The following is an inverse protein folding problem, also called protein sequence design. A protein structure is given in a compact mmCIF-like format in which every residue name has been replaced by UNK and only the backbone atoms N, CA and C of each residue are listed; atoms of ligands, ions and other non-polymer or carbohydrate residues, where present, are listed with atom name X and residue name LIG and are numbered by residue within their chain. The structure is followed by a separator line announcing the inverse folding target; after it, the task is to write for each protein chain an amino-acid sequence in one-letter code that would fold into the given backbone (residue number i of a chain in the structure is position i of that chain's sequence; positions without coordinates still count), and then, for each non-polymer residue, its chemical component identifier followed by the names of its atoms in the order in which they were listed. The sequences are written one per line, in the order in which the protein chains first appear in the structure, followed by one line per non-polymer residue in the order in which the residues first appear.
data_IF_597586220240
#
_entry.id   IF_597586220240
#
_cell.length_a   1.000
_cell.length_b   1.000
_cell.length_c   1.000
_cell.angle_alpha   90.00
_cell.angle_beta   90.00
_cell.angle_gamma   90.00
#
_symmetry.space_group_name_H-M   'P 1'
#
loop_
_entity.id
_entity.type
_entity.pdbx_description
1 polymer ?
#
# COMPACT_ATOMS: atom_id res chain seq x y z
N UNK A 1 25.43 13.77 5.57
CA UNK A 1 24.46 13.69 6.51
C UNK A 1 23.30 14.83 6.66
N UNK A 2 22.34 13.70 6.42
CA UNK A 2 20.94 15.29 6.43
C UNK A 2 20.34 14.59 7.70
N UNK A 3 20.36 15.97 8.68
CA UNK A 3 19.93 16.48 9.80
C UNK A 3 18.06 16.23 9.56
N UNK A 4 17.97 15.30 10.53
CA UNK A 4 16.19 15.45 10.55
C UNK A 4 15.98 15.16 11.89
N UNK A 5 14.76 16.02 11.95
CA UNK A 5 14.03 16.05 13.03
C UNK A 5 13.15 15.73 13.45
N UNK A 6 12.70 15.29 14.59
CA UNK A 6 11.41 14.51 15.12
C UNK A 6 10.41 15.38 15.37
N UNK A 7 9.24 15.14 14.12
CA UNK A 7 7.76 15.86 14.33
C UNK A 7 7.51 16.01 15.24
N UNK A 8 7.23 17.66 15.99
CA UNK A 8 6.41 18.39 16.92
C UNK A 8 5.86 19.13 16.34
N UNK A 9 4.91 19.64 17.48
CA UNK A 9 4.05 20.73 17.57
C UNK A 9 4.33 21.69 17.07
N UNK A 10 5.27 21.86 17.76
CA UNK A 10 6.38 23.94 17.61
C UNK A 10 6.62 23.32 15.86
N UNK A 11 7.00 22.20 15.29
CA UNK A 11 6.91 22.72 13.23
C UNK A 11 6.52 22.91 12.66
N UNK A 12 5.26 22.72 13.13
CA UNK A 12 3.81 22.86 12.43
C UNK A 12 3.99 24.25 11.59
N UNK A 13 3.97 25.25 11.95
CA UNK A 13 4.22 26.68 10.78
C UNK A 13 5.18 26.23 9.61
N UNK A 14 6.11 25.47 10.05
CA UNK A 14 7.35 25.04 8.70
C UNK A 14 7.01 24.00 8.21
N UNK A 15 6.72 23.09 8.41
CA UNK A 15 5.64 21.64 7.81
C UNK A 15 5.14 22.80 6.35
N UNK A 16 4.13 23.35 6.75
CA UNK A 16 2.92 23.71 6.30
C UNK A 16 3.61 24.92 5.31
N UNK A 17 4.48 25.95 5.75
CA UNK A 17 4.82 26.48 4.73
C UNK A 17 4.86 25.74 3.21
N UNK A 18 5.63 24.30 3.34
CA UNK A 18 5.48 23.69 2.25
C UNK A 18 4.51 22.94 1.62
N UNK A 19 3.74 22.01 2.61
CA UNK A 19 2.63 21.05 2.24
C UNK A 19 1.22 22.44 1.81
N UNK A 20 0.84 23.66 2.10
CA UNK A 20 0.03 24.57 2.23
C UNK A 20 -0.24 24.88 0.52
N UNK A 21 0.78 25.20 -0.13
CA UNK A 21 0.90 25.54 -0.97
C UNK A 21 0.93 24.48 -2.15
N UNK A 22 1.06 23.19 -1.94
CA UNK A 22 1.60 22.11 -2.27
C UNK A 22 0.59 21.73 -4.12
N UNK A 23 -0.57 21.78 -3.32
CA UNK A 23 -1.85 21.04 -4.30
C UNK A 23 -1.83 19.34 -4.24
N UNK A 24 -0.75 19.05 -3.34
CA UNK A 24 -0.77 17.30 -3.30
C UNK A 24 -2.19 17.56 -2.50
N UNK A 25 -3.07 16.11 -2.74
CA UNK A 25 -4.02 15.67 -1.57
C UNK A 25 -3.96 14.25 -0.96
N UNK A 26 -2.45 14.01 -0.96
CA UNK A 26 -2.40 12.61 -0.34
C UNK A 26 -2.81 13.31 1.49
N UNK A 27 -3.52 12.62 2.21
CA UNK A 27 -3.66 12.84 3.78
C UNK A 27 -2.61 12.53 4.46
N UNK A 28 -1.52 11.72 4.15
CA UNK A 28 -0.40 11.66 4.49
C UNK A 28 0.51 12.81 4.99
N UNK A 29 0.30 13.83 4.12
CA UNK A 29 0.77 15.29 3.92
C UNK A 29 0.54 16.32 5.20
N UNK A 30 -1.21 15.98 5.86
CA UNK A 30 -1.69 16.73 7.04
C UNK A 30 -0.66 16.11 8.34
N UNK A 31 -0.05 17.91 8.99
CA UNK A 31 0.70 17.51 9.69
C UNK A 31 0.14 16.85 11.13
N UNK A 32 -1.31 17.04 11.34
CA UNK A 32 -2.13 16.54 12.30
C UNK A 32 -1.94 14.93 12.12
N UNK A 33 -1.56 14.10 11.11
CA UNK A 33 -1.35 12.77 10.83
C UNK A 33 -0.14 13.11 10.87
N UNK A 34 1.05 13.40 10.46
CA UNK A 34 2.43 13.27 10.88
C UNK A 34 2.63 13.48 12.44
N UNK A 35 1.83 14.07 13.25
CA UNK A 35 2.13 14.50 14.75
C UNK A 35 1.21 13.45 15.54
N UNK A 36 0.13 13.13 15.21
CA UNK A 36 -0.64 11.67 15.79
C UNK A 36 -0.01 10.87 16.09
N UNK A 37 0.24 10.10 14.96
CA UNK A 37 1.20 8.74 14.10
C UNK A 37 2.49 8.93 14.32
N UNK A 38 3.52 10.04 15.19
CA UNK A 38 4.60 10.11 15.49
C UNK A 38 5.10 8.50 16.78
N UNK A 39 4.28 8.05 17.42
CA UNK A 39 4.75 7.00 18.13
C UNK A 39 4.93 5.62 17.57
N UNK A 40 4.12 5.34 16.20
CA UNK A 40 4.42 4.89 15.40
C UNK A 40 5.14 4.88 14.09
N UNK A 41 5.03 5.35 13.66
CA UNK A 41 5.69 5.86 12.52
C UNK A 41 7.16 6.88 12.62
N UNK A 42 7.63 7.09 13.98
CA UNK A 42 9.01 7.94 14.03
C UNK A 42 9.63 8.76 12.95
N UNK A 43 8.30 9.46 13.09
CA UNK A 43 8.10 10.62 11.47
C UNK A 43 9.07 11.65 11.91
N UNK A 44 9.88 12.18 11.04
CA UNK A 44 10.74 13.25 11.11
C UNK A 44 11.25 13.71 9.58
N UNK A 45 11.50 15.15 10.36
CA UNK A 45 11.11 16.22 8.68
C UNK A 45 13.36 16.80 8.72
N UNK A 46 13.00 17.43 7.27
CA UNK A 46 13.97 17.88 7.21
C UNK A 46 13.55 19.17 5.97
N UNK A 47 14.48 20.40 5.45
CA UNK A 47 14.30 21.06 4.05
C UNK A 47 15.59 20.46 3.59
N UNK A 48 15.13 20.38 2.07
CA UNK A 48 17.04 19.85 1.33
C UNK A 48 16.57 20.74 0.09
N UNK A 49 17.52 21.60 -0.11
CA UNK A 49 17.77 22.62 -1.40
C UNK A 49 15.95 22.85 -2.00
N UNK A 50 15.49 23.09 -0.59
CA UNK A 50 14.01 23.80 -0.77
C UNK A 50 12.93 23.30 -0.52
N UNK A 51 13.18 21.55 -0.60
CA UNK A 51 11.95 20.66 0.16
C UNK A 51 12.30 20.36 0.96
N UNK A 52 10.76 20.47 1.50
CA UNK A 52 10.56 19.30 2.85
C UNK A 52 10.31 17.95 2.83
N UNK A 53 11.20 17.17 3.78
CA UNK A 53 11.33 15.64 3.74
C UNK A 53 10.69 14.88 4.72
N UNK A 54 10.17 14.28 4.87
CA UNK A 54 9.35 13.77 5.86
C UNK A 54 9.90 12.26 5.74
N UNK A 55 10.81 11.91 6.48
CA UNK A 55 11.22 10.78 6.72
C UNK A 55 10.47 9.42 7.89
N UNK A 56 10.14 8.55 7.71
CA UNK A 56 9.23 7.55 8.72
C UNK A 56 9.58 6.13 8.25
N UNK A 57 9.29 5.40 9.69
CA UNK A 57 9.02 3.98 9.50
C UNK A 57 7.86 3.60 8.83
N UNK A 58 8.40 2.41 8.12
CA UNK A 58 6.83 1.95 7.10
C UNK A 58 6.46 0.87 7.79
N UNK A 59 4.88 0.93 7.90
CA UNK A 59 4.17 0.43 8.87
C UNK A 59 4.84 0.11 10.55
N UNK A 60 5.43 0.90 11.50
CA UNK A 60 6.16 1.05 12.37
C UNK A 60 6.90 -0.20 12.45
N UNK A 61 7.82 -0.52 11.35
CA UNK A 61 8.71 -1.49 11.71
C UNK A 61 9.90 -0.69 11.42
N UNK A 62 10.68 -1.43 11.89
CA UNK A 62 12.56 -0.76 11.31
C UNK A 62 12.56 -0.68 10.24
N UNK A 63 11.91 -1.01 8.70
CA UNK A 63 12.40 -0.03 7.84
C UNK A 63 11.99 1.48 7.61
N UNK A 64 13.21 2.43 6.59
CA UNK A 64 12.67 3.69 7.02
C UNK A 64 12.26 3.56 5.03
N UNK A 65 10.98 4.95 5.10
CA UNK A 65 10.78 5.01 4.11
C UNK A 65 10.59 6.62 4.19
N UNK A 66 10.71 7.71 2.94
CA UNK A 66 10.57 9.30 2.29
C UNK A 66 9.36 9.16 1.69
N UNK A 67 8.85 10.15 2.68
CA UNK A 67 7.38 10.47 1.62
C UNK A 67 7.81 11.35 0.75
N UNK A 68 7.18 11.58 -0.65
CA UNK A 68 7.28 12.65 -1.50
C UNK A 68 7.46 13.93 -1.13
N UNK A 69 9.00 14.33 -1.62
CA UNK A 69 9.33 15.85 -1.09
C UNK A 69 8.67 16.59 -1.57
N UNK A 70 8.34 17.57 -0.95
CA UNK A 70 7.44 18.94 -1.31
C UNK A 70 7.89 20.01 -0.75
N UNK A 71 8.18 20.80 -2.33
CA UNK A 71 8.88 21.96 -2.98
C UNK A 71 8.50 22.54 -4.02
N UNK A 72 9.36 23.48 -4.26
CA UNK A 72 8.91 24.23 -6.02
C UNK A 72 9.78 23.45 -6.44
N UNK A 73 9.04 23.15 -8.15
CA UNK A 73 10.44 22.61 -8.87
C UNK A 73 10.24 20.98 -8.82
N UNK A 74 11.26 20.33 -9.53
CA UNK A 74 11.65 18.91 -9.80
C UNK A 74 12.41 18.15 -8.38
N UNK A 75 11.61 17.17 -7.06
CA UNK A 75 12.20 16.99 -6.38
C UNK A 75 13.37 16.46 -6.63
N UNK A 76 13.24 15.30 -8.38
CA UNK A 76 14.34 14.18 -8.29
C UNK A 76 15.83 14.78 -8.13
N UNK A 77 15.80 15.87 -8.40
CA UNK A 77 17.03 16.55 -7.96
C UNK A 77 18.28 16.07 -6.73
N UNK A 78 16.99 15.63 -6.03
CA UNK A 78 17.65 15.57 -3.90
C UNK A 78 17.70 13.84 -4.12
N UNK A 79 17.23 13.29 -5.15
CA UNK A 79 17.63 11.72 -4.70
C UNK A 79 18.74 11.21 -4.45
N UNK A 80 20.14 11.86 -4.88
CA UNK A 80 21.14 11.05 -4.16
C UNK A 80 21.31 11.44 -3.45
N UNK A 81 20.97 12.64 -2.69
CA UNK A 81 21.15 13.35 -1.22
C UNK A 81 20.17 11.82 0.04
N UNK A 82 18.97 11.83 -0.93
CA UNK A 82 17.72 10.95 -0.31
C UNK A 82 18.81 9.03 0.00
N UNK A 83 19.09 8.78 -1.16
CA UNK A 83 20.04 7.48 -1.47
C UNK A 83 20.89 7.64 0.13
N UNK A 84 22.05 8.82 -0.15
CA UNK A 84 22.99 8.03 0.38
C UNK A 84 22.26 8.29 2.43
N UNK A 85 21.02 8.90 1.99
CA UNK A 85 20.71 9.15 3.90
C UNK A 85 20.34 7.74 4.10
N UNK A 86 19.97 6.90 3.19
CA UNK A 86 19.01 5.54 3.44
C UNK A 86 20.79 4.16 3.74
N UNK A 87 21.32 4.82 2.33
CA UNK A 87 21.97 4.03 2.80
C UNK A 87 23.50 4.00 3.97
N UNK A 88 23.03 4.55 4.80
CA UNK A 88 23.66 5.49 6.05
C UNK A 88 23.22 4.65 7.44
N UNK A 89 22.17 4.21 7.23
CA UNK A 89 20.94 3.66 7.67
C UNK A 89 20.84 1.98 7.13
N UNK A 90 21.71 1.43 6.47
CA UNK A 90 21.99 0.19 6.07
C UNK A 90 20.58 -0.29 5.14
N UNK A 91 19.94 0.71 4.50
CA UNK A 91 18.71 0.09 3.97
C UNK A 91 18.64 1.35 2.27
N UNK A 92 18.04 0.27 1.35
CA UNK A 92 17.69 0.72 0.15
C UNK A 92 16.70 2.24 0.17
N UNK A 93 16.70 3.14 -0.43
CA UNK A 93 16.08 4.07 -0.78
C UNK A 93 14.57 3.50 -1.22
N UNK A 94 13.97 4.23 -0.27
CA UNK A 94 12.23 3.76 -0.66
C UNK A 94 11.41 5.18 -0.73
N UNK A 95 10.34 5.79 -2.16
CA UNK A 95 10.03 6.78 -1.02
C UNK A 95 8.61 6.58 -1.23
N UNK A 96 7.32 7.23 -1.24
CA UNK A 96 6.31 5.97 -0.62
C UNK A 96 5.09 7.24 -0.60
N UNK A 97 3.70 7.37 -1.11
CA UNK A 97 2.88 8.32 -1.50
C UNK A 97 3.38 9.09 -2.57
N UNK A 98 4.01 8.80 -3.33
CA UNK A 98 4.11 9.75 -4.81
C UNK A 98 2.71 9.79 -5.45
N UNK A 99 2.78 10.55 -5.63
CA UNK A 99 1.61 11.34 -7.17
C UNK A 99 1.96 10.90 -8.05
N UNK A 100 0.89 11.03 -9.18
CA UNK A 100 1.37 10.53 -10.26
C UNK A 100 2.35 11.60 -11.08
N UNK A 101 2.46 12.57 -10.82
CA UNK A 101 3.82 13.53 -11.44
C UNK A 101 5.10 13.16 -10.36
N UNK A 102 4.79 13.10 -9.43
CA UNK A 102 5.83 13.02 -8.70
C UNK A 102 6.53 11.60 -9.48
N UNK A 103 5.83 10.02 -9.26
CA UNK A 103 6.26 9.17 -10.73
C UNK A 103 6.85 9.45 -11.25
N UNK A 104 6.36 10.48 -12.44
CA UNK A 104 6.99 10.82 -13.62
C UNK A 104 8.34 11.27 -13.30
N UNK A 105 8.42 12.26 -12.59
CA UNK A 105 9.86 13.24 -12.03
C UNK A 105 10.63 12.36 -12.18
N UNK A 106 10.64 10.69 -10.84
CA UNK A 106 11.68 10.10 -11.23
C UNK A 106 11.90 9.55 -12.36
N UNK A 107 11.01 8.95 -13.23
CA UNK A 107 10.88 8.05 -14.14
C UNK A 107 11.83 9.48 -15.31
N UNK A 108 11.74 10.39 -15.59
CA UNK A 108 12.13 10.67 -16.36
C UNK A 108 13.89 11.38 -15.81
N UNK A 109 14.18 11.51 -14.53
CA UNK A 109 15.54 12.27 -14.36
C UNK A 109 16.33 10.70 -13.50
N UNK A 110 16.14 9.87 -13.08
CA UNK A 110 16.40 8.58 -12.54
C UNK A 110 16.09 7.23 -13.92
N UNK A 111 15.51 7.09 -15.06
CA UNK A 111 15.32 6.29 -15.95
C UNK A 111 15.96 4.61 -15.68
N UNK A 112 15.07 3.80 -15.46
CA UNK A 112 15.72 2.73 -14.77
C UNK A 112 16.37 1.98 -13.66
N UNK A 113 16.28 3.11 -12.73
CA UNK A 113 16.45 3.13 -11.67
C UNK A 113 15.97 2.24 -10.43
N UNK A 114 14.55 2.82 -10.81
CA UNK A 114 13.72 2.43 -9.94
C UNK A 114 12.50 1.21 -10.04
N UNK A 115 12.09 0.85 -9.72
CA UNK A 115 10.71 -0.03 -9.75
C UNK A 115 9.53 0.99 -9.09
N UNK A 116 7.89 0.65 -9.81
CA UNK A 116 7.41 1.56 -9.09
C UNK A 116 5.64 0.69 -9.03
N UNK A 117 5.21 1.04 -7.91
CA UNK A 117 3.95 -0.24 -7.34
C UNK A 117 2.96 0.98 -6.73
N UNK A 118 1.35 0.70 -7.16
CA UNK A 118 0.24 1.40 -6.50
C UNK A 118 -0.30 0.50 -5.52
N UNK A 119 -1.11 0.54 -4.84
CA UNK A 119 -1.89 -0.88 -3.48
C UNK A 119 -3.19 0.07 -3.96
N UNK A 120 -3.64 -0.52 -4.76
CA UNK A 120 -5.49 0.29 -4.57
C UNK A 120 -5.80 0.24 -3.41
N UNK A 121 -5.97 -0.43 -2.29
CA UNK A 121 -5.98 -0.74 -0.62
C UNK A 121 -5.68 0.81 0.09
N UNK A 122 -4.44 1.54 -0.27
CA UNK A 122 -3.91 2.51 0.58
C UNK A 122 -4.26 3.89 -0.25
N UNK A 123 -5.03 3.63 -1.73
CA UNK A 123 -5.48 4.99 -2.47
C UNK A 123 -6.70 5.93 -1.72
N UNK A 124 -6.26 7.74 -1.99
CA UNK A 124 -7.07 8.26 -1.44
C UNK A 124 -8.08 8.52 -2.12
N UNK A 125 -9.77 8.91 -1.27
CA UNK A 125 -10.80 8.88 -1.70
C UNK A 125 -11.14 10.56 -1.72
N UNK A 126 -11.05 11.12 -2.88
CA UNK A 126 -11.13 12.57 -2.93
C UNK A 126 -12.25 13.32 -3.47
N UNK A 127 -12.94 13.86 -2.72
CA UNK A 127 -14.54 14.55 -3.30
C UNK A 127 -14.52 16.29 -3.66
N UNK A 128 -15.24 16.48 -4.21
CA UNK A 128 -15.50 18.11 -4.64
C UNK A 128 -16.57 18.02 -3.09
N UNK A 129 -15.86 19.20 -2.60
CA UNK A 129 -16.56 19.52 -0.87
C UNK A 129 -18.22 20.08 -1.23
N UNK A 130 -18.70 20.69 -2.40
CA UNK A 130 -19.84 21.03 -2.78
C UNK A 130 -20.81 19.82 -2.90
N UNK A 131 -20.13 18.56 -3.40
CA UNK A 131 -20.97 17.40 -3.89
C UNK A 131 -21.28 17.21 -2.66
N UNK A 132 -20.44 16.69 -1.38
CA UNK A 132 -20.76 16.27 0.17
C UNK A 132 -21.89 17.02 0.51
N UNK A 133 -21.46 18.23 0.49
CA UNK A 133 -22.17 19.37 0.95
C UNK A 133 -23.46 19.44 0.72
N UNK A 134 -23.90 19.34 -0.73
CA UNK A 134 -25.33 19.22 -1.05
C UNK A 134 -26.27 17.95 -1.78
N UNK A 135 -25.42 17.04 -1.74
CA UNK A 135 -25.68 15.72 -2.35
C UNK A 135 -26.77 16.18 -3.52
N UNK A 136 -26.45 16.85 -4.66
CA UNK A 136 -27.41 17.02 -5.75
C UNK A 136 -27.43 15.92 -7.02
N UNK A 137 -28.71 15.68 -7.64
CA UNK A 137 -28.45 15.23 -8.44
C UNK A 137 -29.05 13.62 -8.35
N UNK A 138 -29.49 12.85 -9.45
CA UNK A 138 -29.83 11.43 -9.68
C UNK A 138 -28.66 10.80 -8.76
N UNK A 139 -27.54 10.66 -8.60
CA UNK A 139 -26.32 10.06 -8.12
C UNK A 139 -26.64 9.73 -7.09
N UNK A 140 -27.00 11.22 -5.86
CA UNK A 140 -26.81 10.81 -4.70
C UNK A 140 -28.31 10.67 -4.02
N UNK A 141 -29.13 10.42 -4.89
CA UNK A 141 -30.80 10.08 -4.14
C UNK A 141 -30.75 9.13 -2.99
N UNK A 142 -29.84 7.94 -3.46
CA UNK A 142 -30.15 6.75 -2.22
C UNK A 142 -29.46 7.78 -0.65
N UNK A 143 -28.38 8.15 -0.87
CA UNK A 143 -27.59 9.18 0.33
C UNK A 143 -28.69 10.20 0.64
N UNK A 144 -29.47 11.03 0.01
CA UNK A 144 -30.66 11.77 0.76
C UNK A 144 -31.47 10.98 1.10
N UNK A 145 -31.77 9.63 0.77
CA UNK A 145 -33.14 8.78 0.82
C UNK A 145 -32.68 8.43 2.49
N UNK A 146 -31.20 8.02 2.64
CA UNK A 146 -31.20 7.87 4.02
C UNK A 146 -30.74 8.66 4.89
N UNK A 147 -30.53 9.75 4.61
CA UNK A 147 -30.80 11.32 5.74
C UNK A 147 -32.09 11.15 5.76
N UNK A 148 -32.73 11.32 5.03
CA UNK A 148 -34.13 11.72 5.32
C UNK A 148 -35.27 10.54 5.73
N UNK A 149 -34.46 9.30 6.06
CA UNK A 149 -34.83 8.41 6.90
C UNK A 149 -34.33 8.44 8.06
N UNK A 150 -33.29 9.00 8.19
CA UNK A 150 -32.71 9.27 9.86
C UNK A 150 -33.53 10.55 10.70
N UNK A 151 -33.77 11.13 9.28
CA UNK A 151 -33.92 12.78 9.79
C UNK A 151 -35.64 12.42 10.49
N UNK A 152 -36.28 11.55 9.75
CA UNK A 152 -37.56 11.24 10.23
C UNK A 152 -37.76 10.05 11.24
N UNK A 153 -37.13 9.42 11.79
CA UNK A 153 -36.92 8.98 12.60
C UNK A 153 -36.33 8.92 13.82
N UNK A 154 -35.63 10.25 13.63
CA UNK A 154 -34.72 10.77 14.89
C UNK A 154 -35.14 12.33 14.63
N UNK A 155 -36.34 12.69 14.81
CA UNK A 155 -36.40 14.51 14.59
C UNK A 155 -35.90 15.54 15.11
N UNK A 156 -35.36 14.93 16.46
CA UNK A 156 -34.96 16.05 17.42
C UNK A 156 -33.35 15.60 17.79
N UNK A 157 -32.64 15.08 16.56
CA UNK A 157 -31.26 14.82 16.50
C UNK A 157 -30.77 16.19 16.57
N UNK A 158 -29.64 16.28 17.11
CA UNK A 158 -28.67 17.52 16.55
C UNK A 158 -27.10 17.32 16.55
N UNK A 159 -27.05 18.64 15.32
CA UNK A 159 -25.72 18.76 15.40
C UNK A 159 -24.65 19.48 16.47
N UNK A 160 -23.74 18.99 16.87
CA UNK A 160 -22.68 19.97 17.30
C UNK A 160 -21.28 19.74 16.86
N UNK A 161 -20.54 20.92 16.83
CA UNK A 161 -19.51 21.21 17.26
C UNK A 161 -18.24 20.43 17.88
N UNK A 162 -17.47 19.46 17.02
CA UNK A 162 -16.72 18.71 18.47
C UNK A 162 -15.64 19.53 19.39
N UNK A 163 -15.87 19.92 20.20
CA UNK A 163 -14.92 20.61 21.93
C UNK A 163 -14.86 19.82 22.37
N UNK A 164 -13.64 20.44 23.45
CA UNK A 164 -13.33 19.87 24.40
C UNK A 164 -14.11 19.42 25.40
N UNK A 165 -14.39 19.69 25.60
CA UNK A 165 -15.89 18.92 26.82
C UNK A 165 -16.57 17.21 26.28
N UNK A 166 -16.48 17.01 25.02
CA UNK A 166 -16.99 16.03 24.06
C UNK A 166 -16.00 15.22 23.81
N UNK A 167 -14.78 15.28 24.06
CA UNK A 167 -13.94 14.23 23.92
C UNK A 167 -13.92 12.91 24.47
N UNK A 168 -14.26 13.07 25.60
CA UNK A 168 -14.45 11.82 26.48
C UNK A 168 -15.51 10.98 25.96
N UNK A 169 -16.52 11.37 25.40
CA UNK A 169 -17.77 10.80 24.84
C UNK A 169 -17.71 10.13 23.39
N UNK A 170 -16.54 10.86 22.45
CA UNK A 170 -15.88 10.39 21.39
C UNK A 170 -15.16 9.33 21.25
N UNK A 171 -14.32 9.09 22.64
CA UNK A 171 -13.34 7.86 22.88
C UNK A 171 -14.69 6.91 23.35
N UNK A 172 -15.34 7.70 24.08
CA UNK A 172 -16.29 6.04 24.45
C UNK A 172 -16.73 5.38 23.23
N UNK A 173 -17.58 6.19 22.41
CA UNK A 173 -17.97 5.70 20.81
C UNK A 173 -17.15 4.82 20.38
N UNK A 174 -16.47 4.85 20.51
CA UNK A 174 -14.98 4.38 19.92
C UNK A 174 -14.57 3.15 20.25
N UNK A 175 -14.70 3.12 21.76
CA UNK A 175 -14.36 1.58 22.10
C UNK A 175 -15.97 0.47 22.11
N UNK A 176 -16.55 1.58 21.86
CA UNK A 176 -18.14 0.55 22.13
C UNK A 176 -17.89 -0.21 20.61
N UNK A 177 -18.07 0.93 19.43
CA UNK A 177 -17.83 0.72 18.20
C UNK A 177 -17.06 -0.83 17.80
N UNK A 178 -15.45 -0.74 18.37
CA UNK A 178 -14.56 -1.36 18.46
C UNK A 178 -14.99 -2.70 19.02
N UNK A 179 -15.23 -3.10 20.19
CA UNK A 179 -15.77 -4.01 20.87
C UNK A 179 -17.28 -4.95 20.16
N UNK A 180 -17.94 -4.23 19.21
CA UNK A 180 -19.07 -4.79 18.48
C UNK A 180 -18.74 -5.21 17.45
N UNK A 181 -17.60 -4.63 16.34
CA UNK A 181 -16.92 -4.91 15.18
C UNK A 181 -15.54 -5.69 15.28
N UNK A 182 -14.89 -5.76 16.40
CA UNK A 182 -13.34 -6.64 15.83
C UNK A 182 -12.51 -7.06 17.07
N UNK A 183 -11.86 -7.84 16.95
CA UNK A 183 -10.91 -8.62 17.66
C UNK A 183 -9.80 -8.12 17.98
N UNK A 184 -9.02 -8.21 19.10
CA UNK A 184 -7.95 -7.96 19.78
C UNK A 184 -6.79 -7.87 18.53
N UNK A 185 -6.37 -6.46 17.86
CA UNK A 185 -5.15 -6.87 17.25
C UNK A 185 -4.50 -5.57 17.88
N UNK A 186 -3.01 -5.48 17.19
CA UNK A 186 -2.06 -4.46 17.85
C UNK A 186 -1.95 -3.06 17.02
N UNK A 187 -2.99 -2.76 15.81
CA UNK A 187 -2.91 -1.88 14.82
C UNK A 187 -3.80 -0.99 15.46
N UNK A 188 -4.70 -1.68 16.41
CA UNK A 188 -6.03 -0.47 17.09
C UNK A 188 -5.56 0.29 18.12
N UNK A 189 -4.44 -0.25 18.84
CA UNK A 189 -3.58 0.38 20.12
C UNK A 189 -3.34 1.29 19.38
N UNK A 190 -2.68 1.76 17.80
CA UNK A 190 -1.99 3.28 17.52
C UNK A 190 -3.02 3.83 16.94
N UNK A 191 -4.45 3.71 16.26
CA UNK A 191 -5.35 4.43 16.02
C UNK A 191 -6.03 4.75 17.33
N UNK A 192 -5.95 4.52 18.48
CA UNK A 192 -6.61 4.92 19.83
C UNK A 192 -5.88 5.79 20.20
N UNK A 193 -4.40 5.51 20.29
CA UNK A 193 -2.87 6.77 20.71
C UNK A 193 -3.13 7.70 19.47
N UNK A 194 -2.68 7.74 18.64
CA UNK A 194 -3.68 8.73 17.53
C UNK A 194 -4.88 9.67 17.58
N UNK A 195 -5.64 9.19 17.90
CA UNK A 195 -7.25 9.76 17.98
C UNK A 195 -6.86 10.61 19.70
N UNK A 196 -6.31 10.04 20.58
CA UNK A 196 -6.20 10.20 22.01
C UNK A 196 -5.20 11.77 22.15
N UNK A 197 -4.09 11.47 21.21
CA UNK A 197 -2.98 12.21 20.72
C UNK A 197 -3.48 13.40 19.52
N UNK A 198 -4.67 13.59 19.34
CA UNK A 198 -5.42 14.35 18.23
C UNK A 198 -6.37 15.08 19.12
N UNK A 199 -6.45 14.40 20.16
CA UNK A 199 -7.63 15.08 21.18
C UNK A 199 -6.78 15.86 22.09
N UNK A 200 -5.57 15.49 22.60
CA UNK A 200 -4.85 16.25 23.72
C UNK A 200 -4.19 17.86 22.93
N UNK A 201 -4.69 18.15 21.60
CA UNK A 201 -3.63 19.16 21.03
C UNK A 201 -4.92 19.78 19.48
N UNK A 202 -5.81 19.13 19.89
CA UNK A 202 -7.35 19.50 19.05
C UNK A 202 -6.62 20.95 18.40
N UNK A 203 -6.88 21.85 19.45
CA UNK A 203 -6.66 23.25 19.45
C UNK A 203 -5.35 23.57 18.15
N UNK A 204 -4.40 23.17 18.92
CA UNK A 204 -2.82 23.86 18.46
C UNK A 204 -2.92 22.80 17.03
N UNK A 205 -3.68 21.84 17.26
CA UNK A 205 -3.30 21.08 15.43
C UNK A 205 -4.61 22.03 14.61
N UNK A 206 -5.51 22.86 15.33
CA UNK A 206 -6.41 23.78 13.92
C UNK A 206 -7.31 22.37 13.90
N UNK A 207 -7.33 21.05 14.40
CA UNK A 207 -8.49 20.74 13.89
C UNK A 207 -9.54 20.91 13.84
N UNK A 208 -10.67 20.24 12.94
CA UNK A 208 -12.29 20.89 12.93
C UNK A 208 -13.02 19.62 13.07
N UNK A 209 -14.28 19.35 13.71
CA UNK A 209 -14.95 18.36 14.08
C UNK A 209 -16.64 18.38 14.00
N UNK A 210 -17.33 17.48 14.75
CA UNK A 210 -18.77 17.85 14.50
C UNK A 210 -19.15 16.32 15.08
N UNK A 211 -20.17 16.57 15.85
CA UNK A 211 -20.74 15.42 16.65
C UNK A 211 -22.36 15.33 16.36
N UNK A 212 -22.95 14.31 15.97
CA UNK A 212 -24.48 14.26 15.98
C UNK A 212 -25.29 13.10 17.18
N UNK A 213 -26.01 14.35 18.16
CA UNK A 213 -26.70 13.07 19.52
C UNK A 213 -27.91 12.92 18.87
N UNK A 214 -28.54 11.82 19.42
CA UNK A 214 -29.89 11.60 19.36
C UNK A 214 -30.65 11.41 20.83
N UNK A 215 -30.97 12.36 21.50
CA UNK A 215 -31.21 12.89 22.45
C UNK A 215 -30.14 13.08 23.46
N UNK A 216 -29.46 12.76 24.39
CA UNK A 216 -28.29 12.88 25.12
C UNK A 216 -27.14 12.07 24.69
N UNK A 217 -27.70 10.83 23.80
CA UNK A 217 -26.46 10.42 23.34
C UNK A 217 -25.96 10.11 21.95
N UNK A 218 -24.53 10.55 21.97
CA UNK A 218 -23.68 10.54 20.97
C UNK A 218 -23.61 9.79 20.40
N UNK A 219 -24.27 9.39 18.77
CA UNK A 219 -24.20 8.85 17.88
C UNK A 219 -23.90 8.49 16.88
N UNK A 220 -22.66 9.79 16.62
CA UNK A 220 -21.96 10.11 15.55
C UNK A 220 -20.71 11.14 15.86
N UNK A 221 -19.31 10.90 15.49
CA UNK A 221 -18.75 12.00 15.57
C UNK A 221 -18.07 12.02 14.16
N UNK A 222 -17.04 13.15 13.77
CA UNK A 222 -16.24 13.28 12.55
C UNK A 222 -15.06 14.21 12.75
N UNK A 223 -13.54 14.21 12.66
CA UNK A 223 -12.97 14.75 12.65
C UNK A 223 -11.29 14.66 11.96
N UNK A 224 -11.36 16.12 10.97
CA UNK A 224 -10.54 16.42 10.42
C UNK A 224 -9.29 17.34 10.60
N UNK A 225 -8.18 17.99 9.50
CA UNK A 225 -7.27 18.96 9.95
C UNK A 225 -6.88 19.38 8.01
N UNK A 226 -6.32 20.32 7.73
CA UNK A 226 -6.25 20.74 6.39
C UNK A 226 -4.98 19.60 5.76
N UNK A 227 -5.04 19.35 4.45
CA UNK A 227 -3.37 18.87 3.89
C UNK A 227 -2.83 20.41 3.46
N UNK A 228 -3.69 20.93 2.70
CA UNK A 228 -3.48 22.04 1.70
C UNK A 228 -4.42 23.34 1.92
N UNK A 229 -4.11 24.43 1.01
CA UNK A 229 -4.42 25.43 1.27
C UNK A 229 -6.62 25.53 1.31
N UNK A 230 -6.37 24.70 0.24
CA UNK A 230 -7.65 23.99 -0.50
C UNK A 230 -8.48 22.44 -0.36
N UNK A 231 -7.79 21.66 0.46
CA UNK A 231 -7.88 20.40 0.37
C UNK A 231 -8.14 20.19 1.99
N UNK A 232 -9.45 19.76 2.58
CA UNK A 232 -9.47 19.05 4.27
C UNK A 232 -9.38 17.40 3.91
N UNK A 233 -8.69 17.02 5.02
CA UNK A 233 -8.89 15.40 4.99
C UNK A 233 -9.65 15.12 6.46
N UNK A 234 -10.78 14.10 6.43
CA UNK A 234 -11.55 13.87 7.33
C UNK A 234 -10.78 12.21 7.41
N UNK A 235 -10.10 12.70 8.85
CA UNK A 235 -9.30 11.64 9.65
C UNK A 235 -9.94 10.68 10.30
N UNK A 236 -11.14 11.23 10.67
CA UNK A 236 -12.10 9.64 11.45
C UNK A 236 -13.38 10.19 11.12
N UNK A 237 -14.42 9.16 11.26
CA UNK A 237 -15.83 9.23 10.89
C UNK A 237 -16.23 8.06 11.55
N UNK A 238 -17.00 8.00 13.15
CA UNK A 238 -17.41 7.16 13.85
C UNK A 238 -18.89 7.22 13.84
N UNK A 239 -19.90 6.22 13.82
CA UNK A 239 -21.20 6.11 14.02
C UNK A 239 -21.70 4.73 14.89
N UNK A 240 -22.38 5.02 15.58
CA UNK A 240 -23.32 3.64 16.13
C UNK A 240 -23.91 3.37 15.21
N UNK A 241 -23.65 1.72 14.71
CA UNK A 241 -24.43 0.87 13.84
C UNK A 241 -25.74 0.62 14.00
N UNK A 242 -26.50 1.33 14.73
CA UNK A 242 -27.68 0.82 15.71
C UNK A 242 -28.77 1.77 15.23
N UNK A 243 -28.35 3.00 14.44
CA UNK A 243 -28.64 3.97 13.90
C UNK A 243 -28.62 4.21 12.95
N UNK A 244 -29.44 3.71 11.84
CA UNK A 244 -29.28 3.83 10.23
C UNK A 244 -29.62 5.05 9.71
N UNK A 245 -28.58 5.18 8.83
CA UNK A 245 -28.14 6.52 8.07
C UNK A 245 -27.49 7.70 8.98
N UNK A 246 -27.02 7.24 10.26
CA UNK A 246 -25.72 7.91 11.02
C UNK A 246 -24.10 8.50 10.17
N UNK A 247 -23.72 7.36 9.71
CA UNK A 247 -22.97 7.69 8.78
C UNK A 247 -22.89 8.63 7.59
N UNK A 248 -24.07 9.04 7.34
CA UNK A 248 -24.83 9.82 6.17
C UNK A 248 -24.88 10.57 6.36
N UNK A 249 -25.32 11.05 7.64
CA UNK A 249 -25.84 12.19 8.09
C UNK A 249 -24.90 13.25 8.76
N UNK A 250 -23.79 12.44 9.15
CA UNK A 250 -22.49 12.91 9.80
C UNK A 250 -21.87 13.38 8.48
N UNK A 251 -21.38 12.67 7.56
CA UNK A 251 -20.67 13.14 6.72
C UNK A 251 -21.54 14.44 5.79
N UNK A 252 -22.37 14.55 5.02
CA UNK A 252 -22.95 15.90 4.83
C UNK A 252 -22.92 17.48 5.70
N UNK A 253 -23.76 16.74 6.90
CA UNK A 253 -23.39 18.12 8.52
C UNK A 253 -22.23 18.61 8.21
N UNK A 254 -21.13 17.56 8.27
CA UNK A 254 -19.79 18.09 8.55
C UNK A 254 -19.30 18.99 6.86
N UNK A 255 -19.51 18.24 6.19
CA UNK A 255 -19.10 18.93 5.07
C UNK A 255 -19.66 20.42 4.82
N UNK A 256 -21.23 20.29 5.21
CA UNK A 256 -21.34 21.50 5.30
C UNK A 256 -21.27 23.25 6.19
N UNK A 257 -20.45 22.39 7.07
CA UNK A 257 -19.87 23.05 8.24
C UNK A 257 -18.50 23.29 8.03
N UNK A 258 -17.54 22.73 7.34
CA UNK A 258 -16.25 23.13 6.70
C UNK A 258 -16.05 24.83 6.23
N UNK A 259 -15.32 25.03 6.47
CA UNK A 259 -14.86 26.54 5.82
C UNK A 259 -14.84 26.65 4.35
N UNK A 260 -15.30 27.41 3.65
CA UNK A 260 -16.06 27.90 2.00
C UNK A 260 -14.28 27.38 1.81
N UNK A 261 -12.73 27.95 1.96
CA UNK A 261 -11.62 28.09 1.62
C UNK A 261 -11.52 26.56 0.86
N UNK A 262 -12.34 24.92 1.77
CA UNK A 262 -11.68 24.10 1.43
C UNK A 262 -13.05 23.52 0.24
N UNK A 263 -12.21 23.20 -0.81
CA UNK A 263 -13.69 23.31 -2.52
C UNK A 263 -12.96 21.26 -2.62
N UNK A 264 -11.86 21.04 -1.51
CA UNK A 264 -11.98 19.06 -1.89
C UNK A 264 -12.04 19.02 -0.53
N UNK A 265 -12.46 17.43 -0.17
CA UNK A 265 -12.22 16.67 1.11
C UNK A 265 -11.85 15.42 0.88
N UNK A 266 -10.47 15.10 1.15
CA UNK A 266 -10.16 13.62 1.37
C UNK A 266 -10.59 12.62 2.56
N UNK A 267 -10.68 11.71 1.98
CA UNK A 267 -11.84 10.99 3.05
C UNK A 267 -10.70 9.37 3.21
N UNK A 268 -9.37 9.47 2.95
CA UNK A 268 -8.21 8.61 2.92
C UNK A 268 -8.77 7.41 2.23
N UNK A 269 -8.20 6.37 2.55
CA UNK A 269 -8.06 4.85 1.88
C UNK A 269 -8.87 3.87 2.15
N UNK A 270 -9.41 2.97 1.34
CA UNK A 270 -10.05 1.92 1.75
C UNK A 270 -9.79 0.58 2.59
N UNK A 271 -8.24 0.77 2.77
CA UNK A 271 -7.61 -0.69 3.89
C UNK A 271 -8.09 -1.75 2.83
N UNK A 272 -8.29 -2.07 1.60
CA UNK A 272 -8.52 -3.08 0.98
C UNK A 272 -10.30 -3.86 1.33
N UNK A 273 -10.92 -2.87 2.30
CA UNK A 273 -12.29 -3.64 2.52
C UNK A 273 -13.38 -3.85 1.99
N UNK A 274 -13.61 -4.08 1.23
CA UNK A 274 -15.25 -4.25 0.01
C UNK A 274 -15.93 -3.73 0.54
N UNK A 275 -16.40 -3.77 1.63
CA UNK A 275 -17.61 -2.35 2.18
C UNK A 275 -17.12 -1.23 2.10
N UNK A 276 -15.69 -1.06 2.88
CA UNK A 276 -15.31 0.33 2.87
C UNK A 276 -14.91 1.14 1.66
N UNK A 277 -14.56 0.20 0.34
CA UNK A 277 -14.67 0.47 -0.93
C UNK A 277 -15.69 1.00 -1.84
N UNK A 278 -16.52 0.08 -1.72
CA UNK A 278 -17.93 0.44 -2.21
C UNK A 278 -18.80 1.79 -1.53
N UNK A 279 -18.63 1.60 0.25
CA UNK A 279 -19.04 2.91 0.60
C UNK A 279 -18.53 4.07 -0.10
N UNK A 280 -17.10 4.19 0.09
CA UNK A 280 -16.38 5.23 -0.58
C UNK A 280 -16.64 5.88 -1.90
N UNK A 281 -17.15 4.67 -2.65
CA UNK A 281 -16.86 4.94 -4.25
C UNK A 281 -18.37 5.09 -4.71
N UNK A 282 -19.61 5.08 -4.03
CA UNK A 282 -20.62 5.36 -3.85
C UNK A 282 -21.23 6.48 -3.41
N UNK A 283 -20.21 7.25 -2.74
CA UNK A 283 -19.96 9.25 -2.65
C UNK A 283 -19.50 10.03 -4.20
N UNK A 284 -18.59 9.03 -5.42
CA UNK A 284 -18.63 9.78 -6.35
C UNK A 284 -17.37 10.74 -6.27
N UNK A 285 -16.52 9.63 -6.14
CA UNK A 285 -15.02 10.91 -6.03
C UNK A 285 -14.65 11.64 -7.64
N UNK A 286 -14.15 12.67 -6.76
CA UNK A 286 -13.51 13.79 -7.79
C UNK A 286 -12.24 12.99 -8.26
N UNK A 287 -11.34 12.46 -7.59
CA UNK A 287 -9.93 11.82 -7.48
C UNK A 287 -10.01 10.36 -6.85
N UNK A 288 -9.76 10.00 -7.37
CA UNK A 288 -8.91 8.69 -6.68
C UNK A 288 -7.04 9.36 -6.74
N UNK A 289 -6.94 9.42 -5.47
CA UNK A 289 -5.30 9.97 -5.48
C UNK A 289 -4.79 8.57 -5.40
N UNK A 290 -3.66 8.65 -6.48
CA UNK A 290 -2.69 6.85 -6.35
C UNK A 290 -1.83 7.71 -5.31
N UNK A 291 -0.86 6.79 -5.25
CA UNK A 291 0.12 6.87 -3.87
C UNK A 291 0.93 5.75 -4.18
N UNK A 292 2.14 5.94 -5.37
CA UNK A 292 2.90 4.96 -5.31
C UNK A 292 3.94 4.76 -4.52
N UNK A 293 4.65 3.51 -4.45
CA UNK A 293 5.33 3.70 -3.39
C UNK A 293 6.72 2.91 -5.05
N UNK A 294 7.97 4.06 -4.74
CA UNK A 294 9.01 3.35 -5.47
C UNK A 294 9.98 3.24 -4.77
N UNK A 295 10.95 1.90 -5.26
CA UNK A 295 12.27 1.77 -4.74
C UNK A 295 13.34 1.68 -5.60
N UNK A 296 14.42 2.17 -4.90
CA UNK A 296 15.64 2.69 -5.70
C UNK A 296 16.08 1.00 -5.65
N UNK A 297 16.07 0.48 -7.23
CA UNK A 297 16.75 -0.88 -7.49
C UNK A 297 18.51 -0.60 -7.46
N UNK A 298 18.84 -2.05 -7.24
CA UNK A 298 20.27 -2.59 -7.02
C UNK A 298 20.57 -3.13 -8.23
N UNK A 299 21.43 -2.92 -8.53
CA UNK A 299 22.14 -3.64 -10.18
C UNK A 299 21.83 -4.72 -10.64
N UNK A 300 21.75 -5.93 -9.77
CA UNK A 300 21.79 -7.10 -9.89
C UNK A 300 19.91 -7.14 -10.42
N UNK A 301 18.94 -6.64 -9.45
CA UNK A 301 17.60 -6.33 -9.40
C UNK A 301 17.42 -5.62 -10.73
N UNK A 302 17.88 -4.22 -11.30
CA UNK A 302 17.83 -3.88 -12.80
C UNK A 302 18.17 -4.76 -13.55
N UNK A 303 19.44 -5.99 -13.70
CA UNK A 303 19.95 -6.56 -14.33
C UNK A 303 18.39 -7.98 -14.84
N UNK A 304 18.00 -8.02 -13.74
CA UNK A 304 17.21 -9.11 -13.67
C UNK A 304 15.69 -8.72 -14.24
N UNK A 305 15.29 -7.22 -14.20
CA UNK A 305 14.11 -6.54 -14.74
C UNK A 305 14.39 -6.40 -16.34
N UNK A 306 15.50 -6.45 -17.02
CA UNK A 306 16.00 -6.30 -18.30
C UNK A 306 15.91 -8.06 -18.54
N UNK A 307 16.12 -8.84 -17.80
CA UNK A 307 16.00 -9.94 -18.74
C UNK A 307 15.12 -10.68 -18.44
N UNK A 308 14.16 -10.21 -17.53
CA UNK A 308 12.58 -10.45 -17.51
C UNK A 308 11.87 -10.00 -18.90
N UNK A 309 12.03 -8.32 -18.95
CA UNK A 309 11.43 -8.17 -20.05
C UNK A 309 11.87 -8.62 -21.38
N UNK A 310 12.80 -9.10 -21.82
CA UNK A 310 13.15 -9.07 -22.35
C UNK A 310 12.99 -10.80 -23.14
N UNK A 311 12.79 -11.44 -21.89
CA UNK A 311 12.44 -12.97 -22.02
C UNK A 311 10.83 -12.99 -21.94
N UNK A 312 9.78 -12.46 -21.10
CA UNK A 312 8.59 -12.88 -21.16
C UNK A 312 7.62 -11.64 -21.62
N UNK A 313 7.93 -10.66 -22.14
CA UNK A 313 6.99 -8.97 -22.09
C UNK A 313 5.78 -8.58 -21.73
N UNK A 314 6.33 -9.55 -20.39
CA UNK A 314 5.47 -8.56 -19.15
C UNK A 314 5.61 -7.18 -19.38
N UNK A 315 4.59 -6.55 -18.98
CA UNK A 315 4.21 -5.13 -18.55
C UNK A 315 5.52 -5.00 -17.58
N UNK A 316 5.71 -3.56 -17.25
CA UNK A 316 6.36 -3.30 -16.34
C UNK A 316 5.91 -3.27 -14.80
N UNK A 317 4.54 -2.74 -14.78
CA UNK A 317 4.09 -2.40 -13.55
C UNK A 317 4.07 -4.20 -12.72
N UNK A 318 3.48 -4.89 -13.92
CA UNK A 318 3.77 -6.33 -13.12
C UNK A 318 4.90 -6.65 -12.51
N UNK A 319 6.04 -6.71 -13.32
CA UNK A 319 7.53 -6.29 -12.58
C UNK A 319 7.76 -5.93 -12.13
N UNK A 320 7.62 -4.83 -11.63
CA UNK A 320 7.80 -3.80 -10.65
C UNK A 320 7.33 -4.33 -10.00
N UNK A 321 6.11 -4.65 -9.52
CA UNK A 321 4.83 -5.23 -8.25
C UNK A 321 6.05 -6.50 -7.61
N UNK A 322 5.97 -7.42 -8.43
CA UNK A 322 6.79 -8.39 -8.40
C UNK A 322 8.16 -8.19 -7.62
N UNK A 323 9.22 -6.95 -8.14
CA UNK A 323 10.41 -6.61 -7.56
C UNK A 323 9.96 -6.28 -5.77
N UNK A 324 8.87 -5.12 -5.77
CA UNK A 324 8.48 -4.91 -4.71
C UNK A 324 8.22 -5.68 -3.33
N UNK A 325 7.44 -6.44 -4.29
CA UNK A 325 6.96 -7.49 -3.01
C UNK A 325 7.46 -8.38 -2.69
N UNK A 326 8.12 -9.94 -4.00
CA UNK A 326 8.15 -10.99 -3.94
C UNK A 326 9.79 -10.88 -4.09
N UNK A 327 10.30 -10.33 -4.76
CA UNK A 327 11.87 -10.46 -4.84
C UNK A 327 12.23 -10.58 -3.81
N UNK A 328 13.67 -11.34 -3.39
CA UNK A 328 14.60 -11.39 -2.43
C UNK A 328 15.98 -12.30 -3.05
N UNK A 329 17.25 -11.33 -2.73
CA UNK A 329 18.37 -11.87 -2.81
C UNK A 329 18.88 -13.17 -2.82
N UNK A 330 18.64 -13.15 -1.39
CA UNK A 330 18.52 -15.09 -0.30
C UNK A 330 17.57 -16.33 -1.85
N UNK A 331 16.60 -15.92 -2.36
CA UNK A 331 16.43 -16.31 -3.55
C UNK A 331 16.34 -16.52 -4.79
N UNK A 332 16.88 -16.04 -5.13
CA UNK A 332 17.35 -15.36 -6.77
C UNK A 332 18.66 -16.03 -6.85
N UNK A 333 18.83 -16.86 -7.87
CA UNK A 333 20.03 -17.17 -8.67
C UNK A 333 20.11 -16.48 -9.71
N UNK A 334 21.25 -16.16 -9.95
CA UNK A 334 21.95 -15.24 -11.17
C UNK A 334 23.32 -16.23 -11.78
N UNK A 335 23.61 -16.19 -13.07
CA UNK A 335 24.72 -16.69 -13.73
C UNK A 335 25.45 -15.68 -14.67
N UNK A 336 26.66 -15.46 -14.12
CA UNK A 336 27.17 -14.18 -14.99
C UNK A 336 27.84 -14.78 -16.07
N UNK A 337 27.82 -13.87 -17.18
CA UNK A 337 28.90 -14.33 -18.20
C UNK A 337 29.01 -13.18 -19.24
N UNK A 338 30.61 -12.53 -19.45
CA UNK A 338 31.36 -11.75 -19.91
C UNK A 338 30.88 -10.44 -19.13
N UNK A 339 30.92 -10.60 -17.50
CA UNK A 339 30.48 -9.30 -17.09
C UNK A 339 29.65 -9.02 -16.40
N UNK A 340 28.49 -9.67 -17.24
CA UNK A 340 27.18 -9.39 -17.61
C UNK A 340 25.98 -10.48 -16.72
N UNK A 341 25.06 -10.32 -16.05
CA UNK A 341 23.63 -11.32 -15.42
C UNK A 341 23.39 -11.86 -16.71
N UNK A 342 23.26 -13.06 -17.25
CA UNK A 342 22.92 -13.72 -18.94
C UNK A 342 21.90 -14.50 -18.35
N UNK A 343 22.01 -15.23 -17.05
CA UNK A 343 20.58 -16.21 -16.84
C UNK A 343 19.65 -16.00 -15.12
N UNK A 344 18.53 -16.13 -15.10
CA UNK A 344 17.86 -15.70 -13.72
C UNK A 344 17.13 -16.74 -13.88
N UNK A 345 16.90 -16.71 -11.88
CA UNK A 345 15.93 -17.92 -11.66
C UNK A 345 15.32 -16.92 -10.33
N UNK A 346 14.14 -17.49 -10.40
CA UNK A 346 13.77 -16.90 -8.95
C UNK A 346 13.44 -18.39 -7.80
N UNK A 347 13.10 -18.48 -6.75
CA UNK A 347 13.29 -19.83 -5.40
C UNK A 347 11.56 -18.98 -4.57
N UNK A 348 10.54 -19.31 -5.09
CA UNK A 348 9.13 -18.68 -4.31
C UNK A 348 8.84 -19.66 -3.40
N UNK A 349 8.83 -19.36 -1.91
CA UNK A 349 8.34 -20.15 -1.11
C UNK A 349 6.93 -20.44 -0.89
N UNK A 350 6.15 -21.41 -1.16
CA UNK A 350 4.71 -22.03 -1.29
C UNK A 350 4.68 -23.37 -0.14
N UNK A 351 3.21 -23.31 -0.11
CA UNK A 351 3.09 -24.16 0.68
C UNK A 351 1.79 -24.78 -0.15
N UNK A 352 1.78 -26.18 -0.38
CA UNK A 352 0.61 -26.66 -0.82
C UNK A 352 0.13 -28.56 -0.30
N UNK A 353 -0.92 -28.97 -1.04
CA UNK A 353 -0.92 -30.23 -0.36
C UNK A 353 0.17 -31.32 -0.55
N UNK A 354 1.31 -30.90 -1.09
CA UNK A 354 2.65 -31.61 -1.03
C UNK A 354 3.37 -31.22 0.16
N UNK A 355 3.22 -30.03 0.86
CA UNK A 355 4.12 -29.76 1.79
C UNK A 355 4.71 -28.74 1.90
N UNK A 356 5.63 -28.33 1.87
CA UNK A 356 6.96 -27.34 1.80
C UNK A 356 7.21 -27.31 0.65
N UNK A 357 6.83 -26.45 -0.34
CA UNK A 357 6.77 -26.00 -1.58
C UNK A 357 7.29 -25.24 -2.48
N UNK A 358 8.69 -25.29 -3.55
CA UNK A 358 9.44 -24.22 -4.02
C UNK A 358 8.81 -23.88 -5.02
N UNK A 359 8.32 -22.66 -5.90
CA UNK A 359 8.66 -22.31 -7.36
C UNK A 359 9.10 -21.83 -7.81
N UNK A 360 9.93 -22.84 -9.13
CA UNK A 360 10.94 -21.96 -9.51
C UNK A 360 10.10 -21.18 -10.33
N UNK A 361 10.95 -19.43 -10.28
CA UNK A 361 9.95 -18.71 -10.93
C UNK A 361 11.17 -17.74 -12.13
N UNK A 362 10.20 -17.35 -13.42
CA UNK A 362 11.03 -16.65 -13.91
C UNK A 362 12.50 -16.81 -14.66
N UNK A 363 12.31 -18.17 -15.24
CA UNK A 363 13.86 -18.73 -15.73
C UNK A 363 13.67 -18.19 -17.09
N UNK A 364 15.44 -17.62 -17.13
CA UNK A 364 15.52 -16.87 -18.24
C UNK A 364 16.86 -17.00 -18.17
N UNK A 365 17.24 -16.61 -19.90
CA UNK A 365 18.54 -16.76 -20.35
C UNK A 365 18.70 -15.33 -21.82
N UNK A 366 19.79 -14.65 -21.11
CA UNK A 366 19.37 -13.54 -22.10
C UNK A 366 19.79 -13.81 -24.02
N UNK A 367 18.88 -13.50 -25.12
CA UNK A 367 18.79 -14.21 -26.16
C UNK A 367 20.11 -14.56 -26.77
N UNK A 368 20.94 -13.62 -26.37
CA UNK A 368 22.60 -13.68 -27.25
C UNK A 368 23.26 -14.88 -26.08
N UNK A 369 23.08 -14.84 -24.64
CA UNK A 369 23.70 -16.21 -23.92
C UNK A 369 23.08 -17.61 -24.38
N UNK A 370 22.34 -17.91 -25.03
CA UNK A 370 21.28 -18.92 -25.01
C UNK A 370 22.33 -20.14 -25.54
N UNK A 371 22.12 -21.06 -25.57
CA UNK A 371 22.68 -22.40 -25.72
C UNK A 371 24.10 -22.47 -25.22
N UNK A 372 24.27 -21.98 -23.88
CA UNK A 372 25.94 -22.50 -23.24
C UNK A 372 25.75 -22.50 -21.81
N UNK A 373 25.18 -22.98 -21.87
CA UNK A 373 24.41 -23.94 -20.43
C UNK A 373 24.06 -23.63 -19.06
N UNK A 374 24.01 -22.00 -19.63
CA UNK A 374 23.68 -20.67 -18.49
C UNK A 374 22.23 -21.31 -17.55
N UNK A 375 21.18 -21.62 -18.22
CA UNK A 375 19.97 -22.47 -17.32
C UNK A 375 20.36 -23.25 -16.53
N UNK A 376 21.10 -24.37 -17.19
CA UNK A 376 20.81 -25.80 -16.47
C UNK A 376 22.13 -25.42 -15.44
N UNK A 377 22.93 -24.83 -15.33
CA UNK A 377 23.75 -24.55 -13.98
C UNK A 377 22.72 -24.00 -13.26
N UNK A 378 22.21 -23.05 -13.57
CA UNK A 378 20.92 -22.37 -12.16
C UNK A 378 19.90 -23.47 -11.76
N UNK A 379 19.65 -23.90 -12.44
CA UNK A 379 18.58 -25.59 -12.22
C UNK A 379 19.30 -26.53 -11.20
N UNK A 380 20.25 -27.01 -11.75
CA UNK A 380 20.91 -27.50 -10.71
C UNK A 380 21.79 -26.68 -9.60
N UNK A 381 22.06 -25.61 -9.58
CA UNK A 381 21.82 -25.19 -7.74
C UNK A 381 20.75 -24.72 -7.40
N UNK A 382 19.56 -24.80 -8.26
CA UNK A 382 18.37 -24.77 -7.35
C UNK A 382 17.83 -25.64 -6.78
N UNK A 383 17.75 -27.15 -7.48
CA UNK A 383 17.95 -28.35 -7.29
C UNK A 383 18.49 -28.66 -5.65
N UNK A 384 19.83 -28.44 -5.74
CA UNK A 384 20.70 -28.42 -4.90
C UNK A 384 20.01 -27.55 -3.42
N UNK A 385 19.61 -26.51 -3.66
CA UNK A 385 19.46 -25.40 -2.47
C UNK A 385 17.34 -26.06 -2.09
N UNK A 386 17.02 -26.56 -3.22
CA UNK A 386 15.64 -27.06 -2.70
C UNK A 386 15.99 -28.64 -1.54
N UNK A 387 16.74 -28.98 -2.21
CA UNK A 387 17.32 -30.32 -1.01
C UNK A 387 18.02 -30.13 0.48
N UNK A 388 18.66 -29.30 0.02
CA UNK A 388 19.47 -28.56 1.85
C UNK A 388 18.56 -27.73 2.20
N UNK A 389 17.48 -27.28 1.69
CA UNK A 389 16.54 -27.14 2.81
C UNK A 389 15.27 -27.73 3.54
N UNK A 390 15.10 -28.80 2.37
CA UNK A 390 14.49 -30.11 2.83
C UNK A 390 12.94 -29.65 2.69
N UNK A 391 12.71 -28.97 1.12
CA UNK A 391 11.82 -29.03 0.72
C UNK A 391 11.17 -30.26 0.24
N UNK A 392 9.42 -30.53 0.34
CA UNK A 392 9.17 -31.60 0.09
C UNK A 392 8.53 -31.79 -1.13
N UNK A 393 8.46 -30.69 -2.03
CA UNK A 393 8.24 -30.49 -3.52
C UNK A 393 8.86 -29.34 -4.33
N UNK A 394 8.68 -29.32 -5.40
CA UNK A 394 8.94 -27.99 -6.65
C UNK A 394 8.00 -28.26 -7.46
N UNK A 395 8.06 -26.85 -7.96
CA UNK A 395 7.15 -26.92 -9.15
C UNK A 395 7.36 -25.90 -10.19
N UNK A 396 6.91 -25.79 -11.67
CA UNK A 396 7.33 -25.22 -12.59
C UNK A 396 6.31 -24.98 -13.58
N UNK A 397 6.35 -23.62 -14.05
CA UNK A 397 5.08 -23.88 -15.15
C UNK A 397 5.59 -23.73 -16.45
N UNK A 398 6.45 -24.47 -17.65
CA UNK A 398 6.92 -24.38 -19.15
C UNK A 398 5.80 -23.43 -19.62
N UNK A 399 6.54 -22.34 -19.89
CA UNK A 399 6.18 -21.05 -21.49
C UNK A 399 5.77 -21.89 -22.53
N UNK A 400 6.63 -22.94 -23.06
CA UNK A 400 6.61 -23.52 -24.15
C UNK A 400 6.89 -24.90 -23.84
N UNK A 401 6.10 -25.52 -24.89
CA UNK A 401 5.83 -27.10 -24.45
C UNK A 401 7.35 -28.15 -24.46
N UNK A 402 8.24 -27.55 -25.32
CA UNK A 402 9.19 -27.77 -25.71
C UNK A 402 10.63 -27.82 -24.46
N UNK A 403 10.00 -26.83 -23.66
CA UNK A 403 10.76 -26.71 -21.97
C UNK A 403 10.50 -28.07 -21.28
N UNK A 404 9.18 -28.94 -21.78
CA UNK A 404 9.03 -29.70 -20.99
C UNK A 404 10.16 -31.00 -20.80
N UNK A 405 10.98 -31.41 -21.90
CA UNK A 405 12.43 -32.15 -22.42
C UNK A 405 13.40 -31.61 -21.51
N UNK A 406 13.21 -29.94 -21.26
CA UNK A 406 14.66 -29.39 -20.73
C UNK A 406 14.62 -29.61 -18.80
N UNK A 407 12.95 -29.85 -18.54
CA UNK A 407 12.89 -29.63 -16.76
C UNK A 407 12.97 -31.40 -16.64
N UNK A 408 12.69 -31.79 -17.00
CA UNK A 408 12.48 -33.62 -17.03
C UNK A 408 13.83 -34.04 -16.33
N UNK A 409 14.88 -33.83 -16.71
CA UNK A 409 15.99 -34.63 -16.45
C UNK A 409 16.24 -34.44 -15.25
N UNK A 410 15.77 -32.98 -14.55
CA UNK A 410 15.39 -32.78 -13.08
C UNK A 410 14.80 -33.36 -12.45
N UNK A 411 13.77 -34.71 -12.66
CA UNK A 411 12.60 -34.97 -12.29
C UNK A 411 11.67 -33.75 -12.41
N UNK A 412 11.00 -33.15 -12.54
CA UNK A 412 9.97 -32.63 -12.80
C UNK A 412 8.97 -33.17 -14.14
N UNK A 413 7.68 -33.51 -13.66
CA UNK A 413 7.19 -34.09 -14.73
C UNK A 413 5.52 -33.63 -14.34
N UNK A 414 4.34 -33.95 -15.47
CA UNK A 414 2.79 -34.00 -15.15
C UNK A 414 2.48 -32.38 -15.81
N UNK A 415 1.31 -32.40 -15.48
CA UNK A 415 0.69 -31.16 -16.38
C UNK A 415 -0.45 -31.22 -15.05
N UNK A 416 0.22 -30.64 -13.95
CA UNK A 416 -0.82 -30.91 -13.00
C UNK A 416 -1.65 -29.13 -13.05
N UNK A 417 -3.06 -28.91 -13.04
CA UNK A 417 -3.02 -27.45 -12.86
C UNK A 417 -3.53 -26.75 -11.41
N UNK A 418 -2.60 -25.61 -11.21
CA UNK A 418 -2.59 -24.85 -9.85
C UNK A 418 -2.88 -23.49 -10.30
N UNK A 419 -3.40 -23.55 -8.78
CA UNK A 419 -3.44 -22.23 -8.46
C UNK A 419 -3.08 -21.68 -7.56
N UNK A 420 -2.51 -20.48 -7.58
CA UNK A 420 -1.72 -19.64 -6.46
C UNK A 420 -2.73 -18.52 -5.64
N UNK A 421 -2.46 -18.50 -4.30
CA UNK A 421 -3.21 -17.31 -3.18
C UNK A 421 -1.97 -16.76 -2.58
N UNK A 422 -2.27 -15.58 -2.91
CA UNK A 422 -1.19 -14.21 -2.41
C UNK A 422 -1.60 -13.40 -1.59
N UNK A 423 -0.90 -12.74 -0.62
CA UNK A 423 -2.12 -11.79 0.38
C UNK A 423 -2.56 -10.60 -0.61
N UNK A 424 -1.55 -10.42 -1.86
CA UNK A 424 -2.19 -8.97 -2.21
C UNK A 424 -3.00 -9.48 -3.78
N UNK A 425 -3.43 -10.98 -4.03
CA UNK A 425 -3.99 -11.27 -5.04
C UNK A 425 -3.07 -11.48 -6.23
N UNK A 426 -1.46 -10.74 -6.27
CA UNK A 426 -0.74 -11.40 -6.94
C UNK A 426 -0.76 -12.65 -8.19
N UNK A 427 -0.57 -12.23 -9.51
CA UNK A 427 -0.65 -13.66 -10.07
C UNK A 427 0.64 -14.06 -9.91
N UNK A 428 0.61 -15.18 -9.99
CA UNK A 428 1.69 -16.43 -10.08
C UNK A 428 1.90 -17.15 -11.17
N UNK A 429 0.68 -17.24 -12.12
CA UNK A 429 0.08 -17.76 -13.36
C UNK A 429 0.82 -17.45 -14.78
N UNK A 430 0.43 -18.00 -15.65
CA UNK A 430 0.50 -17.07 -16.91
C UNK A 430 -0.87 -16.13 -17.51
N UNK A 431 -1.54 -15.90 -16.04
CA UNK A 431 -2.76 -14.69 -16.76
C UNK A 431 -3.63 -15.59 -17.49
N UNK A 432 -3.54 -17.08 -17.44
CA UNK A 432 -4.50 -17.56 -18.07
C UNK A 432 -4.92 -18.94 -17.28
N UNK A 433 -5.93 -19.02 -16.59
CA UNK A 433 -5.83 -20.18 -15.23
C UNK A 433 -6.09 -21.78 -15.84
N UNK A 434 -6.45 -21.41 -17.05
CA UNK A 434 -6.43 -22.88 -18.20
C UNK A 434 -5.01 -23.61 -18.94
N UNK A 435 -3.89 -22.47 -18.31
CA UNK A 435 -2.87 -23.00 -19.36
C UNK A 435 -1.70 -22.99 -17.83
N UNK A 436 -1.95 -22.54 -16.81
CA UNK A 436 -1.21 -23.10 -15.51
C UNK A 436 -1.28 -24.50 -14.91
N UNK A 437 -0.75 -24.93 -15.90
CA UNK A 437 -0.49 -26.58 -15.81
C UNK A 437 1.34 -27.03 -15.21
N UNK A 438 1.32 -27.09 -14.16
CA UNK A 438 2.66 -27.48 -13.41
C UNK A 438 3.21 -28.61 -13.87
N UNK A 439 4.50 -28.59 -13.86
CA UNK A 439 5.50 -29.77 -13.70
C UNK A 439 5.94 -29.97 -12.05
N UNK A 440 5.83 -30.78 -11.81
CA UNK A 440 6.10 -31.29 -10.14
C UNK A 440 7.32 -32.25 -10.46
N UNK A 441 8.27 -31.56 -9.08
CA UNK A 441 9.43 -32.48 -8.71
C UNK A 441 8.83 -33.15 -7.38
N UNK A 442 9.29 -34.02 -6.46
CA UNK A 442 8.58 -34.19 -5.08
C UNK A 442 9.73 -35.61 -4.50
N UNK A 443 10.23 -34.77 -3.48
CA UNK A 443 11.27 -35.42 -2.49
C UNK A 443 10.88 -36.79 -2.50
N UNK A 444 9.53 -37.44 -1.82
CA UNK A 444 9.17 -38.83 -2.13
C UNK A 444 8.28 -38.57 -2.61
N UNK A 445 8.25 -39.27 -3.86
CA UNK A 445 8.14 -39.75 -5.48
C UNK A 445 6.51 -41.02 -5.15
N UNK A 446 6.88 -41.90 -4.08
CA UNK A 446 5.80 -42.67 -3.18
C UNK A 446 4.07 -41.92 -3.36
N UNK A 447 4.29 -40.81 -2.51
CA UNK A 447 2.95 -40.40 -1.95
C UNK A 447 2.35 -40.41 -3.48
N UNK A 448 0.56 -40.27 -3.34
CA UNK A 448 0.01 -40.08 -4.41
C UNK A 448 0.00 -38.34 -5.08
N UNK A 449 0.02 -37.91 -6.42
CA UNK A 449 -0.11 -36.64 -6.90
C UNK A 449 -1.45 -36.41 -7.37
N UNK A 450 -1.57 -35.28 -6.45
CA UNK A 450 -2.72 -34.60 -6.33
C UNK A 450 -3.25 -34.43 -7.72
N UNK A 451 -4.75 -33.72 -8.00
CA UNK A 451 -5.29 -33.87 -9.33
C UNK A 451 -5.23 -32.47 -10.03
N UNK A 452 -5.09 -31.78 -8.39
CA UNK A 452 -4.78 -29.76 -8.73
C UNK A 452 -4.01 -29.70 -7.50
N UNK A 453 -3.51 -28.81 -8.12
CA UNK A 453 -2.29 -27.89 -6.86
C UNK A 453 -2.77 -26.70 -6.30
N UNK A 454 -2.85 -26.43 -5.16
CA UNK A 454 -3.20 -25.40 -4.32
C UNK A 454 -2.16 -25.21 -3.57
N UNK A 455 -1.30 -23.68 -4.05
CA UNK A 455 -0.14 -22.99 -3.65
C UNK A 455 -0.19 -21.93 -2.83
N UNK A 456 -0.43 -21.72 -1.63
CA UNK A 456 -0.23 -20.44 -0.58
C UNK A 456 1.12 -20.20 -0.15
N UNK A 457 1.22 -18.35 -1.19
CA UNK A 457 2.60 -18.07 -0.76
C UNK A 457 2.57 -17.71 0.84
N UNK A 458 4.27 -18.24 1.12
CA UNK A 458 4.26 -17.87 2.58
C UNK A 458 5.25 -16.95 2.75
N UNK A 459 5.47 -16.08 3.09
CA UNK A 459 6.72 -14.86 3.85
C UNK A 459 6.89 -15.73 5.17
N UNK A 460 8.21 -16.08 5.23
CA UNK A 460 8.92 -16.76 6.40
C UNK A 460 9.57 -15.50 7.17
N UNK A 461 8.91 -15.37 8.31
CA UNK A 461 9.48 -14.04 9.22
C UNK A 461 10.70 -13.92 9.41
#
# INVERSE_FOLDING_TARGET
MIEFKPVRLEDKQIIERHTMPSGILNCDLAFANMYCWQAMYHSAWAVIDGFLVIRFHIGGGEKIGYMQPVGEGDFAGIIPALREDAHAHGQRLRLIGLTDEGREMIRNMHAGLFAFESDRALEDYVYNAEDLRNLTGRRYQPKRNHINRFMSEYPDFRYENLTRDRFAECMQLEREWRRAHEGHTSELCAEQRAMQRAFDHFEELEMLGGCIYVGDKLVAFTFGSAVNDHTFDTHVEKADTDYDGAFTIINKLFAEHLPERFTLINREEDLGIDGLRQSKLSYHPAVIQHKFTAIHLHPDEIACKELWTAAFGDDEQFIDSFLIRYYSRSRMLTAEYEGRTAAMLHLLPFESQLGRTTYIYGVATAPEFRRRGLAGKLMGEAMRLIADRGDDAALLIPSEEWLRGFYAPYGFSGAIPVTFASPDGFDFGTGDPSKDLAMVWRRDASAPMPETLQCSYYKKK
#
